data_IF_740956842699
#
_entry.id   IF_740956842699
#
_cell.length_a   1.000
_cell.length_b   1.000
_cell.length_c   1.000
_cell.angle_alpha   90.00
_cell.angle_beta   90.00
_cell.angle_gamma   90.00
#
_symmetry.space_group_name_H-M   'P 1'
#
loop_
_entity.id
_entity.type
_entity.pdbx_description
1 polymer ?
#
# COMPACT_ATOMS: atom_id res chain seq x y z
N UNK A 1 -2.86 17.17 6.64
CA UNK A 1 -2.81 15.56 6.80
C UNK A 1 -1.68 15.08 7.86
N UNK A 2 -2.49 14.58 9.29
CA UNK A 2 -1.40 14.10 10.35
C UNK A 2 -1.26 12.59 10.28
N UNK A 3 0.09 12.93 9.73
CA UNK A 3 0.72 11.43 10.07
C UNK A 3 1.03 10.82 10.88
N UNK A 4 1.12 9.78 12.09
CA UNK A 4 1.64 9.73 13.17
C UNK A 4 2.68 8.85 13.00
N UNK A 5 3.18 8.49 11.81
CA UNK A 5 4.31 7.64 11.85
C UNK A 5 5.48 7.94 10.76
N UNK A 6 6.35 8.21 10.03
CA UNK A 6 7.22 8.29 9.35
C UNK A 6 6.78 7.18 8.04
N UNK A 7 6.71 5.93 8.42
CA UNK A 7 6.27 4.25 7.39
C UNK A 7 4.67 5.03 6.77
N UNK A 8 4.02 5.88 7.28
CA UNK A 8 2.63 6.40 6.52
C UNK A 8 2.94 7.17 5.19
N UNK A 9 3.53 7.94 5.46
CA UNK A 9 4.05 8.85 4.30
C UNK A 9 4.62 8.39 3.63
N UNK A 10 5.35 7.41 3.70
CA UNK A 10 6.36 6.18 2.98
C UNK A 10 4.93 5.51 2.10
N UNK A 11 4.42 4.91 2.56
CA UNK A 11 3.08 4.30 1.88
C UNK A 11 2.34 5.11 0.94
N UNK A 12 2.17 5.88 1.41
CA UNK A 12 1.52 7.34 1.12
C UNK A 12 2.19 7.14 -0.69
N UNK A 13 3.39 7.81 -0.73
CA UNK A 13 4.41 7.56 -1.99
C UNK A 13 4.42 6.80 -2.92
N UNK A 14 4.59 5.49 -2.11
CA UNK A 14 4.93 4.04 -2.94
C UNK A 14 3.35 4.35 -3.63
N UNK A 15 1.90 4.87 -3.34
CA UNK A 15 0.45 4.49 -3.98
C UNK A 15 0.37 5.58 -4.54
N UNK A 16 1.11 6.62 -4.79
CA UNK A 16 0.72 7.50 -5.61
C UNK A 16 1.55 7.04 -6.48
N UNK A 17 3.09 7.36 -6.57
CA UNK A 17 4.14 6.82 -8.01
C UNK A 17 3.58 5.77 -8.56
N UNK A 18 2.86 4.60 -7.69
CA UNK A 18 1.88 3.17 -8.38
C UNK A 18 1.41 4.17 -9.63
N UNK A 19 0.19 4.79 -9.18
CA UNK A 19 -0.87 5.61 -9.57
C UNK A 19 -0.19 6.36 -10.53
N UNK A 20 0.79 6.99 -10.41
CA UNK A 20 1.75 7.57 -11.62
C UNK A 20 2.11 7.25 -13.04
N UNK A 21 2.49 5.99 -12.03
CA UNK A 21 3.09 5.23 -13.49
C UNK A 21 2.33 4.15 -14.33
N UNK A 22 0.71 4.66 -14.11
CA UNK A 22 -0.01 4.02 -14.94
C UNK A 22 -0.28 2.54 -15.25
N UNK A 23 0.10 2.02 -14.36
CA UNK A 23 -0.48 0.40 -13.97
C UNK A 23 -0.98 0.59 -13.03
N UNK A 24 -1.57 0.93 -12.28
CA UNK A 24 -2.88 1.61 -11.40
C UNK A 24 -4.10 2.49 -11.37
N UNK A 25 -4.90 2.42 -11.13
CA UNK A 25 -5.66 3.41 -11.03
C UNK A 25 -5.75 4.07 -9.37
N UNK A 26 -6.63 5.01 -9.01
CA UNK A 26 -6.86 5.62 -7.61
C UNK A 26 -8.18 4.63 -7.44
N UNK A 27 -9.02 4.70 -8.56
CA UNK A 27 -10.44 3.96 -8.13
C UNK A 27 -10.24 2.17 -7.94
N UNK A 28 -9.00 1.79 -8.48
CA UNK A 28 -8.98 0.21 -8.29
C UNK A 28 -8.28 -0.12 -6.76
N UNK A 29 -7.65 1.08 -6.11
CA UNK A 29 -7.04 1.12 -4.76
C UNK A 29 -8.24 1.24 -4.18
N UNK A 30 -9.09 2.63 -4.13
CA UNK A 30 -10.19 2.69 -3.19
C UNK A 30 -10.87 1.43 -3.05
N UNK A 31 -11.31 0.54 -4.42
CA UNK A 31 -12.20 -0.73 -4.29
C UNK A 31 -11.18 -1.84 -3.45
N UNK A 32 -10.25 -1.99 -3.82
CA UNK A 32 -9.33 -3.01 -2.95
C UNK A 32 -9.33 -2.58 -1.41
N UNK A 33 -9.10 -1.33 -0.88
CA UNK A 33 -9.32 -0.53 0.37
C UNK A 33 -10.55 -1.13 1.07
N UNK A 34 -11.60 -0.78 0.27
CA UNK A 34 -12.67 -0.93 1.01
C UNK A 34 -13.20 -2.58 1.00
N UNK A 35 -12.87 -3.04 0.29
CA UNK A 35 -12.58 -4.79 0.40
C UNK A 35 -12.01 -5.37 1.48
N UNK A 36 -10.83 -4.80 1.31
CA UNK A 36 -9.63 -5.34 2.81
C UNK A 36 -10.60 -5.00 4.36
N UNK A 37 -11.30 -3.46 4.02
CA UNK A 37 -12.02 -3.32 5.17
C UNK A 37 -12.90 -4.13 5.19
N UNK A 38 -13.78 -4.33 4.73
CA UNK A 38 -15.02 -5.51 4.74
C UNK A 38 -14.74 -7.09 5.34
N UNK A 39 -13.55 -7.18 4.75
CA UNK A 39 -12.70 -8.33 4.56
C UNK A 39 -12.43 -8.35 6.74
N UNK A 40 -11.93 -7.42 6.79
CA UNK A 40 -11.70 -7.24 8.21
C UNK A 40 -12.51 -7.43 9.04
N UNK A 41 -13.99 -6.46 8.62
CA UNK A 41 -14.78 -6.56 9.78
C UNK A 41 -16.04 -7.78 9.33
N UNK A 42 -15.69 -8.81 8.35
CA UNK A 42 -16.14 -10.15 8.50
C UNK A 42 -15.09 -11.03 9.61
N UNK A 43 -13.82 -10.54 9.78
CA UNK A 43 -12.66 -11.56 10.59
C UNK A 43 -13.17 -11.65 11.71
N UNK A 44 -13.52 -12.66 12.19
CA UNK A 44 -13.92 -13.17 13.55
C UNK A 44 -12.83 -12.43 14.72
N UNK A 45 -13.92 -11.74 15.54
CA UNK A 45 -13.56 -10.80 17.19
C UNK A 45 -12.01 -11.19 17.90
N UNK A 46 -11.53 -12.86 17.61
CA UNK A 46 -10.56 -13.36 18.39
C UNK A 46 -9.75 -13.87 17.48
N UNK A 47 -9.42 -13.33 16.34
CA UNK A 47 -8.47 -13.69 15.25
C UNK A 47 -8.33 -11.78 14.65
N UNK A 48 -9.08 -11.28 14.60
CA UNK A 48 -9.04 -9.83 14.26
C UNK A 48 -8.10 -8.81 15.29
N UNK A 49 -7.40 -8.43 13.96
CA UNK A 49 -6.00 -7.51 14.39
C UNK A 49 -6.72 -5.80 14.73
N UNK A 50 -6.26 -4.84 15.58
CA UNK A 50 -6.36 -3.99 16.21
C UNK A 50 -7.11 -3.25 14.70
N UNK A 51 -8.23 -2.29 14.71
CA UNK A 51 -8.51 -1.32 13.66
C UNK A 51 -7.51 -0.53 13.43
N UNK A 52 -7.02 0.13 12.26
CA UNK A 52 -6.38 0.79 11.91
C UNK A 52 -6.20 0.89 10.16
N UNK A 53 -6.20 2.24 10.37
CA UNK A 53 -6.63 2.88 8.62
C UNK A 53 -5.82 2.65 7.98
N UNK A 54 -4.47 2.98 8.48
CA UNK A 54 -3.38 2.85 7.74
C UNK A 54 -2.85 1.15 6.96
N UNK A 55 -3.26 0.75 8.70
CA UNK A 55 -3.01 -0.76 8.31
C UNK A 55 -3.59 -1.27 7.07
N UNK A 56 -4.85 -1.30 7.41
CA UNK A 56 -5.96 -1.55 5.88
C UNK A 56 -5.80 -1.17 4.82
N UNK A 57 -4.72 0.28 4.55
CA UNK A 57 -4.34 0.81 3.77
C UNK A 57 -3.02 0.05 3.09
N UNK A 58 -2.05 -0.16 3.92
CA UNK A 58 -0.43 -0.78 3.70
C UNK A 58 -1.15 -2.10 3.32
N UNK A 59 -2.35 -3.32 3.69
CA UNK A 59 -2.42 -4.88 3.20
C UNK A 59 -3.28 -4.26 2.06
N UNK A 60 -4.38 -3.34 1.76
CA UNK A 60 -4.74 -2.87 0.21
C UNK A 60 -3.52 -2.99 -0.84
N UNK A 61 -2.24 -2.13 -0.70
CA UNK A 61 -1.29 -1.91 -0.79
C UNK A 61 -1.03 -3.10 -1.64
N UNK A 62 -0.24 -3.99 -0.63
CA UNK A 62 0.34 -5.37 -0.84
C UNK A 62 -0.72 -6.67 -1.29
N UNK A 63 -1.60 -6.20 -1.51
CA UNK A 63 -2.27 -7.12 -2.37
C UNK A 63 -2.73 -6.53 -3.74
N UNK A 64 -2.17 -4.92 -4.35
CA UNK A 64 -2.71 -4.73 -5.31
C UNK A 64 -1.20 -5.34 -5.95
N UNK A 65 0.12 -4.73 -4.97
CA UNK A 65 1.34 -5.39 -5.02
C UNK A 65 1.70 -6.74 -5.77
N UNK A 66 0.61 -7.81 -4.82
CA UNK A 66 1.15 -9.10 -4.76
C UNK A 66 0.41 -9.51 -6.24
N UNK A 67 -1.05 -9.08 -6.79
CA UNK A 67 -1.95 -9.49 -8.03
C UNK A 67 -0.80 -9.47 -8.87
N UNK A 68 -0.20 -7.91 -8.99
CA UNK A 68 0.19 -6.89 -10.35
C UNK A 68 1.70 -8.26 -10.15
N UNK A 69 2.20 -8.34 -9.05
CA UNK A 69 3.47 -9.03 -9.18
C UNK A 69 3.34 -10.42 -9.77
N UNK A 70 2.35 -11.14 -9.41
CA UNK A 70 1.72 -12.24 -10.26
C UNK A 70 1.82 -12.30 -11.59
N UNK A 71 1.08 -10.73 -12.50
CA UNK A 71 1.42 -10.77 -13.32
C UNK A 71 2.68 -9.73 -14.18
N UNK A 72 3.11 -9.22 -13.36
CA UNK A 72 4.27 -8.18 -13.31
C UNK A 72 5.78 -8.80 -13.64
N UNK A 73 5.75 -10.54 -13.09
CA UNK A 73 7.16 -10.76 -11.89
C UNK A 73 8.12 -10.92 -13.12
N UNK A 74 8.14 -10.44 -14.36
CA UNK A 74 9.08 -9.78 -15.30
C UNK A 74 9.98 -8.45 -15.34
N UNK A 75 9.16 -7.19 -14.10
CA UNK A 75 9.34 -6.01 -13.90
C UNK A 75 9.59 -5.55 -12.91
N UNK A 76 8.91 -6.11 -11.95
CA UNK A 76 8.90 -5.17 -10.28
C UNK A 76 10.12 -5.62 -9.28
N UNK A 77 11.13 -6.69 -9.64
CA UNK A 77 12.41 -6.79 -9.26
C UNK A 77 13.23 -5.52 -9.36
N UNK A 78 13.50 -4.74 -9.82
CA UNK A 78 14.08 -3.56 -10.34
C UNK A 78 13.42 -2.44 -9.79
N UNK A 79 12.34 -2.07 -9.55
CA UNK A 79 11.91 -0.92 -9.25
C UNK A 79 11.57 -0.78 -7.47
N UNK A 80 11.68 -2.09 -7.18
CA UNK A 80 11.22 -2.10 -5.46
C UNK A 80 12.37 -2.44 -4.53
N UNK A 81 13.70 -2.26 -5.66
CA UNK A 81 14.65 -2.06 -4.74
C UNK A 81 15.46 -0.52 -4.96
N UNK A 82 15.28 -0.32 -5.53
CA UNK A 82 15.01 1.80 -6.07
C UNK A 82 14.61 2.42 -4.79
N UNK A 83 13.36 1.94 -4.64
CA UNK A 83 12.16 2.42 -3.61
C UNK A 83 12.86 2.45 -2.07
N UNK A 84 13.32 1.31 -1.82
CA UNK A 84 13.77 0.91 -0.31
C UNK A 84 15.05 1.26 -0.04
N UNK A 85 15.77 2.20 -1.20
CA UNK A 85 17.12 2.75 -1.10
C UNK A 85 16.90 4.60 -1.13
N UNK A 86 16.19 5.11 -1.26
CA UNK A 86 16.09 6.56 -0.94
C UNK A 86 16.05 6.73 0.51
N UNK A 87 16.93 7.55 1.35
CA UNK A 87 17.30 8.23 2.09
C UNK A 87 16.08 9.23 2.39
N UNK A 88 15.75 9.52 3.54
CA UNK A 88 14.66 10.49 3.93
C UNK A 88 15.77 11.54 4.19
N UNK A 89 15.80 12.49 2.99
CA UNK A 89 16.86 13.97 3.08
C UNK A 89 16.06 14.21 3.36
N UNK A 90 16.92 15.04 4.75
CA UNK A 90 16.29 15.71 5.73
C UNK A 90 15.92 17.44 5.13
N UNK A 91 14.95 17.76 4.97
CA UNK A 91 14.88 19.44 4.93
C UNK A 91 13.97 19.81 6.16
N UNK A 92 13.58 20.44 6.94
CA UNK A 92 15.46 21.48 7.07
C UNK A 92 14.39 21.96 8.90
#
# INVERSE_FOLDING_TARGET
MVFEAPWQSRAFGVTADLVESGRFSWEDFRTRLITTIGAWESTDVHERPPWDYYTCWVQALEQMLSDSTLLDSSELDGRAFTYAQRPHGHDH
#
